data_IF_814948671318
#
_entry.id   IF_814948671318
#
_cell.length_a   1.000
_cell.length_b   1.000
_cell.length_c   1.000
_cell.angle_alpha   90.00
_cell.angle_beta   90.00
_cell.angle_gamma   90.00
#
_symmetry.space_group_name_H-M   'P 1'
#
loop_
_entity.id
_entity.type
_entity.pdbx_description
1 polymer ?
#
# COMPACT_ATOMS: atom_id res chain seq x y z
N UNK A 1 21.84 -22.75 -0.96
CA UNK A 1 21.95 -21.52 -0.79
C UNK A 1 20.39 -20.98 -0.70
N UNK A 2 20.02 -20.31 0.32
CA UNK A 2 18.77 -19.79 -0.12
C UNK A 2 18.30 -18.76 -0.44
N UNK A 3 17.28 -18.06 -1.55
CA UNK A 3 17.00 -17.18 -2.33
C UNK A 3 17.22 -16.02 -1.04
N UNK A 4 17.76 -14.65 -1.65
CA UNK A 4 17.54 -13.60 -0.68
C UNK A 4 16.50 -12.66 -1.13
N UNK A 5 15.07 -13.72 -0.63
CA UNK A 5 13.76 -12.93 -0.77
C UNK A 5 12.68 -13.29 -0.11
N UNK A 6 13.15 -13.08 0.84
CA UNK A 6 11.82 -13.51 1.79
C UNK A 6 12.11 -13.24 3.20
N UNK A 7 12.62 -12.14 3.49
CA UNK A 7 12.78 -11.28 5.00
C UNK A 7 11.20 -11.13 5.14
N UNK A 8 10.60 -11.73 5.88
CA UNK A 8 8.55 -11.70 6.42
C UNK A 8 8.36 -10.13 6.47
N UNK A 9 7.49 -9.91 6.00
CA UNK A 9 7.01 -8.33 6.49
C UNK A 9 7.25 -7.56 8.22
N UNK A 10 8.06 -7.98 8.77
CA UNK A 10 8.39 -8.08 10.24
C UNK A 10 8.73 -6.52 10.57
N UNK A 11 7.50 -6.15 11.67
CA UNK A 11 8.22 -4.68 12.04
C UNK A 11 7.97 -3.63 11.51
N UNK A 12 7.06 -3.77 10.56
CA UNK A 12 6.55 -1.94 10.42
C UNK A 12 4.86 -1.74 9.72
N UNK A 13 4.41 -1.50 10.24
CA UNK A 13 2.61 -1.35 10.28
C UNK A 13 2.30 -2.55 10.55
N UNK A 14 2.22 -2.48 12.20
CA UNK A 14 1.36 -3.35 13.44
C UNK A 14 -0.46 -3.33 12.57
N UNK A 15 -1.07 -2.26 12.56
CA UNK A 15 -2.30 -2.22 12.23
C UNK A 15 -3.09 -1.86 10.83
N UNK A 16 -2.97 -2.60 10.04
CA UNK A 16 -3.49 -2.83 8.58
C UNK A 16 -4.88 -2.50 8.98
N UNK A 17 -6.40 -2.22 7.97
CA UNK A 17 -7.08 -1.99 7.92
C UNK A 17 -7.65 -2.18 6.12
N UNK A 18 -8.63 -2.93 5.74
CA UNK A 18 -9.05 -3.07 4.58
C UNK A 18 -9.48 -1.67 4.77
N UNK A 19 -9.58 -0.71 3.37
CA UNK A 19 -10.48 0.33 3.41
C UNK A 19 -10.32 0.67 1.57
N UNK A 20 -11.81 0.37 1.12
CA UNK A 20 -12.34 0.25 -0.38
C UNK A 20 -11.45 -0.93 -1.14
N UNK A 21 -11.18 -1.71 -0.76
CA UNK A 21 -10.13 -3.33 -1.10
C UNK A 21 -8.86 -3.15 -1.42
N UNK A 22 -8.20 -2.70 -0.19
CA UNK A 22 -7.09 -2.65 -0.32
C UNK A 22 -6.60 -2.38 1.31
N UNK A 23 -5.57 -2.79 1.83
CA UNK A 23 -5.06 -3.05 2.85
C UNK A 23 -4.20 -1.47 2.93
N UNK A 24 -4.30 -0.85 4.12
CA UNK A 24 -3.90 0.24 4.88
C UNK A 24 -3.40 0.62 5.88
N UNK A 25 -1.99 0.55 5.87
CA UNK A 25 -1.50 1.15 7.70
C UNK A 25 -1.92 2.03 8.06
N UNK A 26 -2.11 2.12 9.70
CA UNK A 26 -2.95 3.58 9.62
C UNK A 26 -1.66 3.93 10.85
N UNK A 27 -1.18 4.57 10.20
CA UNK A 27 0.20 5.32 10.47
C UNK A 27 -0.03 6.97 10.28
N UNK A 28 0.68 7.47 11.35
CA UNK A 28 0.59 8.85 10.95
C UNK A 28 1.67 9.24 9.84
N UNK A 29 2.23 10.86 9.86
CA UNK A 29 3.42 11.13 9.12
C UNK A 29 4.48 10.79 9.54
N UNK A 30 4.41 11.49 10.99
CA UNK A 30 5.44 11.18 11.86
C UNK A 30 5.91 9.21 11.99
N UNK A 31 5.08 8.31 12.06
CA UNK A 31 5.21 6.56 11.85
C UNK A 31 5.96 6.80 10.94
N UNK A 32 5.40 6.84 9.51
CA UNK A 32 5.69 6.62 8.09
C UNK A 32 7.06 6.84 7.75
N UNK A 33 7.13 7.85 8.54
CA UNK A 33 8.93 8.87 8.73
C UNK A 33 9.94 7.78 9.40
N UNK A 34 9.13 7.40 10.64
CA UNK A 34 10.08 6.72 11.64
C UNK A 34 10.42 5.18 11.08
N UNK A 35 9.53 4.88 10.26
CA UNK A 35 9.25 3.68 9.36
C UNK A 35 10.35 3.66 8.51
N UNK A 36 10.39 4.75 7.41
CA UNK A 36 11.01 4.65 6.40
C UNK A 36 12.62 5.21 7.11
N UNK A 37 13.04 5.97 7.73
CA UNK A 37 14.12 5.63 8.70
C UNK A 37 14.94 4.72 9.23
N UNK A 38 14.23 3.81 10.18
CA UNK A 38 14.46 2.60 10.55
C UNK A 38 14.82 1.71 9.41
N UNK A 39 14.04 1.52 8.09
CA UNK A 39 14.93 1.03 6.84
C UNK A 39 15.20 1.15 6.19
N UNK A 40 16.10 2.81 5.71
CA UNK A 40 17.26 3.23 5.46
C UNK A 40 18.69 2.82 6.76
N UNK A 41 18.39 3.12 8.01
CA UNK A 41 19.14 2.81 8.89
C UNK A 41 19.54 1.11 9.13
N UNK A 42 18.68 0.36 9.26
CA UNK A 42 18.76 -1.14 9.24
C UNK A 42 19.03 -1.63 7.66
N UNK A 43 18.98 -1.25 6.81
CA UNK A 43 18.67 -1.87 5.60
C UNK A 43 18.12 -2.84 5.02
N UNK A 44 16.87 -2.94 5.44
CA UNK A 44 15.70 -3.18 5.34
C UNK A 44 14.54 -2.89 3.94
N UNK A 45 14.71 -3.88 3.09
CA UNK A 45 13.97 -3.34 1.83
C UNK A 45 12.17 -2.95 2.73
N UNK A 46 12.04 -1.69 1.59
CA UNK A 46 10.57 -0.84 1.96
C UNK A 46 9.98 -0.20 0.91
N UNK A 47 8.85 -1.03 0.51
CA UNK A 47 8.34 -0.79 -0.52
C UNK A 47 7.32 0.23 -0.19
N UNK A 48 7.44 1.79 -0.03
CA UNK A 48 6.41 2.27 0.16
C UNK A 48 5.24 2.90 -1.16
N UNK A 49 4.09 2.61 -0.71
CA UNK A 49 2.96 2.89 -1.83
C UNK A 49 1.94 3.85 -1.05
N UNK A 50 1.85 4.46 -1.75
CA UNK A 50 0.65 6.04 -0.98
C UNK A 50 -0.63 6.01 -1.89
N UNK A 51 -1.24 5.20 -1.59
CA UNK A 51 -2.25 5.18 -2.77
C UNK A 51 -3.79 5.83 -2.13
N UNK A 52 -3.71 7.06 -3.46
CA UNK A 52 -4.84 8.01 -3.51
C UNK A 52 -6.36 7.29 -3.97
N UNK A 53 -6.84 8.20 -3.90
CA UNK A 53 -8.68 7.91 -4.65
C UNK A 53 -8.76 6.85 -5.97
N UNK A 54 -7.50 7.23 -7.39
CA UNK A 54 -7.09 7.15 -8.36
C UNK A 54 -6.30 5.00 -8.56
N UNK A 55 -6.00 5.52 -7.11
CA UNK A 55 -5.34 4.22 -7.11
C UNK A 55 -6.37 2.94 -6.59
N UNK A 56 -6.86 3.13 -5.52
CA UNK A 56 -8.24 2.56 -5.34
C UNK A 56 -9.42 2.20 -6.25
N UNK A 57 -9.21 3.25 -7.36
CA UNK A 57 -10.00 2.76 -8.55
C UNK A 57 -9.73 1.86 -9.13
N UNK A 58 -8.52 2.50 -9.64
CA UNK A 58 -7.55 1.59 -10.63
C UNK A 58 -7.32 -0.07 -10.35
N UNK A 59 -6.60 -0.40 -8.76
CA UNK A 59 -6.75 -1.67 -8.32
C UNK A 59 -7.71 -2.44 -8.56
N UNK A 60 -9.01 -2.04 -8.86
CA UNK A 60 -10.26 -2.62 -8.90
C UNK A 60 -10.48 -3.18 -10.05
N UNK A 61 -10.12 -2.81 -10.94
CA UNK A 61 -10.42 -3.23 -12.52
C UNK A 61 -8.78 -4.20 -13.35
N UNK A 62 -8.20 -3.77 -12.75
CA UNK A 62 -6.30 -3.66 -13.04
C UNK A 62 -5.87 -5.06 -12.02
N UNK A 63 -5.75 -6.09 -11.79
CA UNK A 63 -5.31 -7.18 -11.04
C UNK A 63 -3.66 -7.06 -10.85
N UNK A 64 -2.99 -6.76 -11.93
CA UNK A 64 -1.50 -6.03 -12.05
C UNK A 64 -1.55 -4.94 -11.03
N UNK A 65 -1.97 -4.57 -10.79
CA UNK A 65 -1.63 -2.81 -10.49
C UNK A 65 -2.15 -3.48 -8.76
N UNK A 66 -3.56 -4.23 -8.79
CA UNK A 66 -3.68 -4.34 -7.21
C UNK A 66 -2.82 -5.51 -6.75
N UNK A 67 -1.55 -5.48 -7.09
CA UNK A 67 -0.74 -7.11 -7.30
C UNK A 67 0.11 -6.17 -6.21
N UNK A 68 0.97 -4.58 -7.32
CA UNK A 68 1.55 -3.99 -7.21
C UNK A 68 1.77 -3.52 -5.34
N UNK A 69 0.43 -2.70 -5.42
CA UNK A 69 -0.37 -2.05 -4.27
C UNK A 69 -0.22 -3.02 -2.61
N UNK A 70 -1.03 -4.31 -3.23
CA UNK A 70 -0.80 -5.66 -1.78
C UNK A 70 0.68 -6.09 -1.75
N UNK A 71 1.46 -5.71 -2.35
CA UNK A 71 3.31 -6.44 -2.29
C UNK A 71 3.88 -5.59 -1.84
N UNK A 72 3.39 -3.93 -1.50
CA UNK A 72 3.79 -2.69 -0.72
C UNK A 72 4.24 -3.29 1.14
N UNK A 73 5.32 -3.10 0.99
CA UNK A 73 5.60 -3.25 2.87
C UNK A 73 5.08 -1.91 3.53
N UNK A 74 4.91 -0.74 2.94
CA UNK A 74 4.03 0.47 3.81
C UNK A 74 2.94 1.29 3.02
N UNK A 75 1.99 0.89 3.21
CA UNK A 75 0.46 1.57 2.24
C UNK A 75 -0.17 2.48 3.37
N UNK A 76 0.22 3.52 2.81
CA UNK A 76 -0.27 5.13 3.62
C UNK A 76 -1.13 5.70 2.58
N UNK A 77 -2.54 6.18 3.22
CA UNK A 77 -3.34 6.36 2.80
C UNK A 77 -3.32 8.29 1.99
N UNK A 78 -3.34 8.67 1.10
CA UNK A 78 -3.05 9.74 0.24
C UNK A 78 -4.12 10.48 0.09
N UNK A 79 -4.89 10.80 0.50
CA UNK A 79 -5.98 11.33 -0.19
C UNK A 79 -7.32 11.80 0.88
N UNK A 80 -7.70 13.07 1.02
CA UNK A 80 -9.04 13.38 2.00
C UNK A 80 -9.86 12.26 1.85
N UNK A 81 -10.67 11.92 0.60
CA UNK A 81 -11.36 11.13 0.33
C UNK A 81 -11.42 9.64 1.28
N UNK A 82 -10.34 9.15 1.09
CA UNK A 82 -9.91 7.80 1.82
C UNK A 82 -10.53 8.40 3.34
N UNK A 83 -9.27 9.48 3.41
CA UNK A 83 -9.62 9.75 5.35
C UNK A 83 -11.25 9.75 5.19
N UNK A 84 -12.05 10.63 4.66
CA UNK A 84 -13.13 10.32 4.88
C UNK A 84 -14.38 9.29 4.93
N UNK A 85 -13.88 8.30 3.92
CA UNK A 85 -14.55 6.98 4.14
C UNK A 85 -14.18 5.98 5.20
N UNK A 86 -12.74 6.01 5.76
CA UNK A 86 -12.12 5.60 7.22
C UNK A 86 -12.63 6.12 8.39
N UNK A 87 -12.62 7.42 8.57
CA UNK A 87 -13.86 7.88 9.13
C UNK A 87 -15.17 7.13 9.26
N UNK A 88 -15.95 7.55 8.32
CA UNK A 88 -17.24 7.20 8.14
C UNK A 88 -17.44 5.48 8.50
N UNK A 89 -16.53 4.71 8.26
CA UNK A 89 -16.13 3.17 8.68
C UNK A 89 -16.16 2.71 10.20
N UNK A 90 -15.33 4.13 10.79
CA UNK A 90 -14.73 3.74 11.98
C UNK A 90 -13.65 3.12 12.29
N UNK A 91 -12.97 3.32 11.14
CA UNK A 91 -11.45 2.35 11.22
C UNK A 91 -10.67 3.46 12.10
N UNK A 92 -9.23 3.35 12.29
CA UNK A 92 -8.37 4.25 12.85
C UNK A 92 -7.49 4.78 11.82
N UNK A 93 -7.72 4.86 10.46
CA UNK A 93 -7.08 5.75 9.16
C UNK A 93 -7.18 7.03 9.62
N UNK A 94 -6.75 7.97 10.57
CA UNK A 94 -6.90 9.34 10.65
C UNK A 94 -6.31 10.53 10.40
N UNK A 95 -4.91 10.37 9.87
CA UNK A 95 -4.24 11.03 9.02
C UNK A 95 -4.12 10.73 7.98
N UNK A 96 -4.02 12.03 6.82
CA UNK A 96 -4.07 12.21 5.26
C UNK A 96 -2.09 11.67 5.48
N UNK A 97 -1.60 11.13 4.78
CA UNK A 97 -0.03 10.94 4.38
C UNK A 97 0.42 11.11 2.94
N UNK A 98 0.53 12.23 2.50
CA UNK A 98 0.85 12.63 1.04
C UNK A 98 2.02 11.91 0.72
N UNK A 99 2.63 12.06 -0.39
CA UNK A 99 4.47 11.26 -0.83
C UNK A 99 4.74 12.60 -0.66
N UNK A 100 4.41 13.79 -0.78
CA UNK A 100 4.91 14.99 -1.39
C UNK A 100 5.23 15.69 0.25
N UNK A 101 4.48 15.24 1.32
CA UNK A 101 4.21 15.31 2.54
C UNK A 101 5.41 14.57 3.51
N UNK A 102 5.26 13.45 3.06
CA UNK A 102 6.58 12.45 3.59
C UNK A 102 8.22 12.91 3.25
N UNK A 103 8.18 13.23 1.65
CA UNK A 103 9.14 13.28 1.22
C UNK A 103 10.17 14.99 1.75
N UNK A 104 9.11 16.17 1.96
CA UNK A 104 9.11 17.38 2.52
C UNK A 104 9.57 17.05 3.83
N UNK A 105 8.86 16.13 4.98
CA UNK A 105 9.20 15.82 6.13
C UNK A 105 10.93 15.51 6.27
N UNK A 106 11.16 14.32 6.19
CA UNK A 106 12.38 13.90 5.30
C UNK A 106 13.50 14.95 5.17
N UNK A 107 13.05 15.44 4.33
CA UNK A 107 13.90 16.87 3.84
C UNK A 107 14.31 18.00 4.64
N UNK A 108 13.46 18.33 5.42
CA UNK A 108 13.62 19.06 6.71
C UNK A 108 14.23 18.77 7.93
N UNK A 109 14.48 17.73 8.28
CA UNK A 109 14.36 16.95 9.27
C UNK A 109 16.34 16.70 9.05
N UNK A 110 16.91 18.07 9.92
CA UNK A 110 18.23 17.74 10.18
C UNK A 110 18.99 15.94 10.23
N UNK A 111 19.82 15.44 9.47
CA UNK A 111 20.59 14.54 10.16
C UNK A 111 22.22 14.46 9.50
N UNK A 112 22.91 13.84 10.63
CA UNK A 112 24.11 13.64 10.56
C UNK A 112 24.80 13.28 9.52
N UNK A 113 23.85 12.28 8.77
CA UNK A 113 24.17 11.03 7.45
C UNK A 113 22.74 11.28 6.74
N UNK A 114 22.99 12.38 5.87
CA UNK A 114 21.89 12.64 4.86
C UNK A 114 21.36 11.07 4.20
N UNK A 115 20.11 11.68 3.43
CA UNK A 115 19.15 10.08 3.21
C UNK A 115 19.86 10.43 1.64
N UNK A 116 20.65 9.23 1.27
CA UNK A 116 20.68 9.70 -0.50
C UNK A 116 19.54 9.26 -1.39
N UNK A 117 19.14 10.58 -2.19
CA UNK A 117 17.93 10.25 -2.87
C UNK A 117 18.33 10.33 -4.25
N UNK A 118 17.57 9.04 -5.49
CA UNK A 118 17.83 8.68 -6.41
C UNK A 118 17.01 8.89 -6.96
N UNK A 119 16.65 10.01 -7.98
CA UNK A 119 15.35 10.21 -9.01
C UNK A 119 15.49 9.77 -10.55
N UNK A 120 14.30 8.75 -10.46
CA UNK A 120 14.02 8.25 -11.54
C UNK A 120 12.54 8.13 -12.44
N UNK A 121 13.05 8.68 -13.45
CA UNK A 121 11.65 9.41 -14.51
C UNK A 121 11.40 11.41 -14.49
N UNK A 122 10.47 11.24 -14.72
CA UNK A 122 9.59 12.45 -14.86
C UNK A 122 9.47 13.33 -15.95
N UNK A 123 9.08 14.74 -16.64
CA UNK A 123 9.62 15.10 -17.64
C UNK A 123 10.96 15.46 -17.65
N UNK A 124 11.50 15.55 -18.95
CA UNK A 124 12.32 15.93 -19.62
C UNK A 124 13.25 17.39 -18.64
N UNK A 125 14.16 16.83 -17.84
CA UNK A 125 14.79 17.97 -17.34
C UNK A 125 14.23 18.20 -15.85
N UNK A 126 13.52 17.40 -15.13
CA UNK A 126 12.55 17.81 -14.23
C UNK A 126 13.30 16.78 -13.18
N UNK A 127 14.12 15.81 -13.68
CA UNK A 127 14.38 15.29 -12.32
C UNK A 127 16.12 15.90 -12.05
N UNK A 128 16.89 16.66 -12.80
CA UNK A 128 17.93 17.11 -13.43
C UNK A 128 17.46 18.25 -11.97
N UNK A 129 16.84 19.23 -12.21
CA UNK A 129 15.89 20.25 -11.57
C UNK A 129 16.14 19.72 -9.99
N UNK A 130 14.87 18.76 -9.87
CA UNK A 130 14.87 18.07 -8.46
C UNK A 130 16.32 17.84 -7.89
N UNK A 131 17.12 16.96 -8.49
CA UNK A 131 18.59 16.87 -8.12
C UNK A 131 19.58 18.19 -7.19
N UNK A 132 19.39 18.92 -8.23
CA UNK A 132 19.90 20.32 -7.44
C UNK A 132 19.32 20.95 -6.47
N UNK A 133 17.67 21.26 -6.61
CA UNK A 133 17.40 21.95 -5.54
C UNK A 133 17.25 21.01 -4.48
N UNK A 134 17.10 19.53 -4.08
CA UNK A 134 17.22 18.99 -3.29
C UNK A 134 18.72 19.52 -2.72
N UNK A 135 19.77 19.47 -2.99
CA UNK A 135 20.96 19.36 -3.05
C UNK A 135 21.49 21.15 -2.16
N UNK A 136 20.78 21.55 -2.84
CA UNK A 136 20.23 23.20 -2.20
C UNK A 136 19.84 23.47 -1.03
N UNK A 137 18.91 23.05 -0.72
CA UNK A 137 17.90 23.14 -0.01
C UNK A 137 17.65 22.01 1.21
N UNK A 138 17.74 21.17 1.27
CA UNK A 138 18.01 19.41 1.93
C UNK A 138 19.05 19.98 2.84
N UNK A 139 18.51 19.16 4.31
CA UNK A 139 18.83 19.49 5.79
C UNK A 139 18.93 17.69 5.86
N UNK A 140 18.37 16.97 5.61
CA UNK A 140 17.91 15.90 5.62
C UNK A 140 18.32 14.98 4.43
N UNK A 141 18.44 15.44 3.66
CA UNK A 141 18.96 14.58 2.36
C UNK A 141 19.47 15.30 1.49
N UNK A 142 20.59 14.24 0.39
CA UNK A 142 21.31 14.56 -0.55
C UNK A 142 20.52 13.66 -1.97
N UNK A 143 20.84 14.41 -2.95
CA UNK A 143 20.68 13.73 -4.07
C UNK A 143 21.99 13.18 -4.99
N UNK A 144 21.83 11.75 -4.84
CA UNK A 144 22.88 11.26 -5.36
C UNK A 144 23.10 10.58 -7.06
N UNK A 145 22.01 11.00 -7.85
CA UNK A 145 21.94 10.66 -9.17
C UNK A 145 20.20 10.95 -9.26
N UNK A 146 20.76 10.99 -10.72
CA UNK A 146 19.01 11.09 -11.63
C UNK A 146 19.12 10.18 -12.67
N UNK A 147 18.16 9.90 -13.16
CA UNK A 147 18.02 9.35 -14.96
C UNK A 147 16.60 9.50 -15.18
N UNK A 148 16.57 9.78 -16.48
CA UNK A 148 15.35 10.40 -16.89
C UNK A 148 15.37 8.75 -18.24
N UNK A 149 14.90 7.72 -18.22
CA UNK A 149 14.33 6.78 -19.23
C UNK A 149 13.02 7.27 -20.62
N UNK A 150 12.79 8.81 -20.65
CA UNK A 150 12.11 9.02 -21.71
C UNK A 150 10.84 8.31 -21.50
N UNK A 151 10.14 8.18 -22.94
CA UNK A 151 8.90 7.23 -23.26
C UNK A 151 9.21 5.70 -23.24
N UNK A 152 9.61 5.39 -23.17
CA UNK A 152 10.07 3.42 -23.59
C UNK A 152 9.42 2.20 -22.96
N UNK A 153 9.39 1.47 -23.06
CA UNK A 153 9.11 0.35 -22.14
C UNK A 153 9.56 0.27 -21.31
N UNK A 154 8.86 -0.96 -20.20
CA UNK A 154 9.50 -0.99 -18.79
C UNK A 154 10.77 -1.43 -19.49
N UNK A 155 10.92 -2.63 -20.26
CA UNK A 155 12.23 -3.58 -20.25
C UNK A 155 13.26 -2.35 -21.02
N UNK A 156 13.14 -1.79 -21.95
CA UNK A 156 14.08 -0.47 -22.06
C UNK A 156 14.42 -0.29 -20.97
N UNK A 157 13.58 0.76 -20.31
CA UNK A 157 14.30 1.07 -18.96
C UNK A 157 14.44 0.25 -17.60
N UNK A 158 14.89 -0.60 -18.06
CA UNK A 158 15.39 -1.38 -16.74
C UNK A 158 16.43 -2.41 -17.30
N UNK A 159 17.40 -2.18 -18.16
CA UNK A 159 18.50 -2.32 -19.15
C UNK A 159 19.61 -2.63 -17.72
N UNK A 160 20.55 -3.82 -17.77
CA UNK A 160 21.39 -4.29 -16.80
C UNK A 160 22.45 -2.41 -16.53
N UNK A 161 22.51 -2.29 -17.59
CA UNK A 161 23.51 -0.65 -17.55
C UNK A 161 23.16 0.51 -16.74
N UNK A 162 21.18 0.26 -16.71
CA UNK A 162 20.42 1.47 -16.20
C UNK A 162 20.04 1.32 -14.44
N UNK A 163 20.14 -0.31 -14.28
CA UNK A 163 20.23 -1.01 -12.84
C UNK A 163 21.70 -0.79 -12.00
N UNK A 164 22.83 -0.84 -12.87
CA UNK A 164 23.82 -0.56 -12.81
C UNK A 164 24.41 0.65 -12.06
N UNK A 165 23.57 1.50 -13.19
CA UNK A 165 23.81 3.00 -12.68
C UNK A 165 23.33 3.75 -11.65
N UNK A 166 22.47 3.49 -11.14
CA UNK A 166 21.63 3.36 -10.13
C UNK A 166 22.08 2.79 -8.99
N UNK A 167 22.54 1.83 -9.44
CA UNK A 167 22.90 0.93 -7.52
C UNK A 167 24.19 1.81 -7.62
N UNK A 168 24.86 2.12 -8.63
CA UNK A 168 26.89 2.46 -8.09
C UNK A 168 26.49 4.03 -7.82
N UNK A 169 25.43 4.57 -7.27
CA UNK A 169 25.02 6.03 -7.04
C UNK A 169 24.63 5.45 -5.37
N UNK A 170 25.20 4.24 -5.07
CA UNK A 170 24.48 3.83 -3.85
C UNK A 170 23.13 4.48 -2.95
N UNK A 171 22.00 4.68 -3.81
CA UNK A 171 20.64 4.98 -3.07
C UNK A 171 20.22 4.65 -1.99
N UNK A 172 19.81 5.76 -0.48
CA UNK A 172 18.81 5.17 0.50
C UNK A 172 17.34 4.82 -0.23
N UNK A 173 17.51 5.79 -1.10
CA UNK A 173 15.96 6.02 -1.42
C UNK A 173 15.37 6.41 -2.93
N UNK A 174 15.24 5.70 -3.29
CA UNK A 174 14.18 5.43 -4.88
C UNK A 174 13.10 6.23 -5.13
N UNK A 175 13.18 7.77 -5.78
CA UNK A 175 12.02 8.20 -6.17
C UNK A 175 11.83 7.70 -7.33
N UNK A 176 10.38 7.32 -8.06
CA UNK A 176 10.12 7.06 -9.00
C UNK A 176 9.02 7.81 -9.26
N UNK A 177 9.50 8.25 -10.33
CA UNK A 177 8.29 9.63 -10.50
C UNK A 177 7.48 9.67 -12.24
N UNK A 178 7.54 8.36 -12.31
CA UNK A 178 6.61 7.73 -13.75
C UNK A 178 5.03 7.68 -13.98
N UNK A 179 4.43 7.17 -14.78
CA UNK A 179 2.45 7.51 -14.28
C UNK A 179 2.15 6.09 -13.52
N UNK A 180 1.57 6.37 -12.41
CA UNK A 180 1.07 5.28 -11.43
C UNK A 180 0.96 4.03 -11.69
N UNK A 181 0.54 3.64 -12.56
CA UNK A 181 0.87 2.07 -13.47
C UNK A 181 1.75 1.51 -13.77
N UNK A 182 2.83 2.38 -14.11
CA UNK A 182 3.93 2.36 -14.63
C UNK A 182 4.94 2.17 -13.84
N UNK A 183 5.15 3.27 -13.00
CA UNK A 183 5.60 3.20 -11.77
C UNK A 183 5.56 1.97 -11.15
N UNK A 184 4.57 1.82 -10.64
CA UNK A 184 4.24 0.99 -10.02
C UNK A 184 4.48 -0.91 -10.47
N UNK A 185 4.49 -1.17 -11.74
CA UNK A 185 5.07 -2.35 -12.77
C UNK A 185 6.55 -2.10 -12.75
N UNK A 186 7.37 -1.32 -12.99
CA UNK A 186 8.73 -1.09 -12.60
C UNK A 186 9.39 -1.14 -11.74
N UNK A 187 8.89 -0.98 -10.11
CA UNK A 187 9.06 -1.15 -9.61
C UNK A 187 9.09 -2.70 -9.08
N UNK A 188 8.15 -3.25 -9.13
CA UNK A 188 7.58 -4.54 -8.95
C UNK A 188 8.58 -5.75 -10.13
N UNK A 189 9.13 -5.28 -11.50
CA UNK A 189 9.71 -5.79 -12.09
C UNK A 189 11.61 -5.62 -11.90
N UNK A 190 11.76 -4.85 -11.09
CA UNK A 190 13.39 -4.04 -10.71
C UNK A 190 13.53 -4.33 -9.16
N UNK A 191 12.65 -4.50 -8.40
CA UNK A 191 12.66 -4.07 -6.63
C UNK A 191 14.05 -5.21 -6.68
N UNK A 192 13.91 -6.28 -6.91
CA UNK A 192 14.82 -7.39 -6.59
C UNK A 192 16.45 -7.11 -6.93
N UNK A 193 16.53 -5.95 -7.71
CA UNK A 193 17.46 -6.00 -8.49
C UNK A 193 18.58 -4.90 -8.33
N UNK A 194 17.75 -3.75 -7.12
CA UNK A 194 17.95 -2.67 -6.64
C UNK A 194 18.45 -2.55 -5.20
N UNK A 195 19.60 -1.93 -5.28
CA UNK A 195 19.92 -1.65 -3.57
C UNK A 195 19.83 -1.22 -2.32
N UNK A 196 18.76 0.04 -2.88
CA UNK A 196 18.14 1.25 -2.15
C UNK A 196 17.53 0.16 -1.38
N UNK A 197 17.50 0.63 0.24
CA UNK A 197 16.03 -0.07 1.28
C UNK A 197 15.01 0.38 0.93
N UNK A 198 14.97 1.71 0.38
CA UNK A 198 13.39 2.32 0.38
C UNK A 198 13.31 2.43 -1.08
N UNK A 199 12.42 1.78 -2.03
CA UNK A 199 11.62 2.35 -3.34
C UNK A 199 10.41 3.17 -3.17
N UNK A 200 9.74 3.87 -3.68
CA UNK A 200 8.77 4.11 -4.00
C UNK A 200 8.15 5.16 -4.78
N UNK A 201 6.69 4.61 -5.87
CA UNK A 201 6.03 5.71 -6.34
C UNK A 201 5.68 7.35 -5.97
N UNK A 202 6.67 7.98 -6.21
CA UNK A 202 6.04 9.54 -6.13
C UNK A 202 5.94 10.45 -7.05
N UNK A 203 4.82 10.18 -8.16
CA UNK A 203 4.69 10.97 -9.45
C UNK A 203 5.07 12.52 -9.50
N UNK A 204 4.44 12.87 -8.61
CA UNK A 204 3.99 14.25 -8.52
C UNK A 204 5.24 15.19 -7.44
N UNK A 205 5.99 14.07 -6.61
CA UNK A 205 6.75 14.90 -5.95
C UNK A 205 7.85 15.40 -6.49
N UNK A 206 8.60 14.89 -8.13
CA UNK A 206 9.62 15.42 -8.06
C UNK A 206 9.15 16.67 -8.73
N UNK A 207 8.14 17.06 -8.99
CA UNK A 207 7.70 18.40 -9.74
C UNK A 207 7.25 19.51 -8.63
N UNK A 208 7.22 18.87 -7.60
CA UNK A 208 7.37 19.77 -6.38
C UNK A 208 8.94 20.16 -5.66
N UNK A 209 9.81 19.05 -5.56
CA UNK A 209 10.95 19.53 -5.01
C UNK A 209 11.50 20.30 -6.43
N UNK A 210 11.73 20.10 -7.41
CA UNK A 210 11.72 20.71 -9.15
C UNK A 210 11.61 22.50 -8.70
N UNK A 211 10.22 22.59 -7.72
CA UNK A 211 9.53 24.00 -8.12
C UNK A 211 9.13 24.46 -8.81
N UNK A 212 8.33 23.05 -9.60
CA UNK A 212 7.61 23.57 -10.84
C UNK A 212 6.34 23.34 -10.82
N UNK A 213 5.89 23.03 -9.50
CA UNK A 213 4.35 23.25 -9.22
C UNK A 213 4.15 23.62 -7.90
N UNK A 214 3.49 24.69 -7.57
CA UNK A 214 2.65 25.37 -6.18
C UNK A 214 1.86 24.29 -5.52
N UNK A 215 2.43 24.05 -4.20
CA UNK A 215 0.92 23.23 -3.65
C UNK A 215 0.22 23.98 -3.01
N UNK A 216 -0.79 23.66 -3.22
CA UNK A 216 -2.28 24.03 -2.52
C UNK A 216 -2.11 24.92 -1.36
N UNK A 217 -2.54 25.88 -0.90
CA UNK A 217 -2.47 26.56 0.32
C UNK A 217 -3.25 25.67 1.44
N UNK A 218 -2.26 25.69 3.01
CA UNK A 218 -2.34 24.18 3.72
C UNK A 218 -3.91 23.94 4.35
N UNK A 219 -5.00 25.14 4.24
CA UNK A 219 -6.45 25.46 4.25
C UNK A 219 -6.78 24.21 3.33
N UNK A 220 -6.93 24.53 2.12
CA UNK A 220 -7.37 23.99 0.79
C UNK A 220 -6.95 22.55 0.98
N UNK A 221 -5.73 22.01 1.30
CA UNK A 221 -5.13 20.17 1.29
C UNK A 221 -5.83 19.73 3.05
N UNK A 222 -5.72 20.81 4.04
CA UNK A 222 -7.11 19.88 5.08
C UNK A 222 -8.23 19.50 4.90
N UNK A 223 -8.82 20.38 4.07
CA UNK A 223 -9.81 20.83 3.71
C UNK A 223 -10.20 19.59 2.32
N UNK A 224 -9.13 19.35 1.24
CA UNK A 224 -9.51 18.14 0.46
C UNK A 224 -9.41 19.05 -0.26
N UNK A 225 -9.64 19.93 -0.74
CA UNK A 225 -9.64 20.81 -1.67
C UNK A 225 -8.73 21.20 -2.80
N UNK A 226 -7.45 19.99 -2.64
CA UNK A 226 -5.97 20.50 -3.27
C UNK A 226 -6.07 19.78 -4.79
N UNK A 227 -7.23 18.98 -5.06
CA UNK A 227 -7.83 19.00 -6.93
C UNK A 227 -8.61 20.01 -7.01
N UNK A 228 -8.96 20.59 -6.81
CA UNK A 228 -9.56 21.79 -7.60
C UNK A 228 -7.89 22.84 -7.46
N UNK A 229 -7.27 22.85 -6.83
CA UNK A 229 -5.83 23.64 -6.76
C UNK A 229 -5.43 22.95 -7.89
N UNK A 230 -5.37 22.04 -8.09
CA UNK A 230 -4.78 21.00 -9.20
C UNK A 230 -5.24 21.39 -10.31
N UNK A 231 -6.52 21.32 -10.55
CA UNK A 231 -7.27 21.57 -11.83
C UNK A 231 -6.77 22.99 -12.12
N UNK A 232 -6.75 23.89 -11.49
CA UNK A 232 -6.25 25.13 -11.86
C UNK A 232 -4.80 25.28 -12.43
N UNK A 233 -4.18 24.10 -12.18
CA UNK A 233 -3.04 24.84 -12.68
C UNK A 233 -2.66 23.25 -14.22
N UNK A 234 -3.51 22.70 -14.06
CA UNK A 234 -3.01 21.40 -14.80
C UNK A 234 -4.74 21.13 -15.55
N UNK A 235 -5.28 21.87 -15.97
CA UNK A 235 -6.59 21.90 -16.73
C UNK A 235 -7.23 20.39 -16.88
N UNK A 236 -6.44 19.55 -17.74
CA UNK A 236 -6.27 18.57 -18.49
C UNK A 236 -6.59 17.53 -17.69
N UNK A 237 -6.46 17.24 -16.04
CA UNK A 237 -6.77 16.48 -14.49
C UNK A 237 -8.46 16.57 -14.53
N UNK A 238 -9.18 17.95 -14.82
CA UNK A 238 -10.07 17.70 -14.51
C UNK A 238 -11.28 16.31 -15.48
N UNK A 239 -11.00 15.93 -16.60
CA UNK A 239 -11.74 14.90 -16.97
C UNK A 239 -11.33 12.98 -16.22
N UNK A 240 -10.41 13.46 -15.89
CA UNK A 240 -9.68 12.42 -14.66
C UNK A 240 -10.82 12.47 -13.37
N UNK A 241 -10.38 12.96 -13.05
CA UNK A 241 -11.33 13.56 -12.00
C UNK A 241 -12.24 13.62 -11.30
N UNK A 242 -13.29 14.01 -12.96
CA UNK A 242 -14.75 13.41 -12.90
C UNK A 242 -15.47 11.90 -13.16
N UNK A 243 -14.10 11.41 -13.71
CA UNK A 243 -14.55 9.72 -14.03
C UNK A 243 -13.92 9.38 -12.54
N UNK A 244 -12.88 9.40 -11.69
CA UNK A 244 -12.39 8.66 -10.53
C UNK A 244 -13.53 9.49 -9.97
N UNK A 245 -13.98 10.56 -9.78
CA UNK A 245 -15.51 10.59 -8.88
C UNK A 245 -16.47 10.07 -9.10
N UNK A 246 -17.29 10.02 -10.03
CA UNK A 246 -18.33 9.03 -10.52
C UNK A 246 -17.80 7.56 -10.25
N UNK A 247 -16.69 7.35 -10.33
CA UNK A 247 -16.86 5.66 -9.87
C UNK A 247 -16.88 5.51 -8.19
N UNK A 248 -16.29 6.87 -7.64
CA UNK A 248 -16.16 6.62 -6.18
C UNK A 248 -17.43 7.03 -5.69
N UNK A 249 -18.42 7.95 -6.20
CA UNK A 249 -19.68 7.65 -5.72
C UNK A 249 -20.37 6.75 -5.63
N UNK A 250 -19.81 5.54 -7.12
CA UNK A 250 -21.06 4.94 -7.32
C UNK A 250 -20.23 3.56 -6.22
N UNK A 251 -19.08 3.34 -5.72
CA UNK A 251 -18.07 2.74 -5.00
C UNK A 251 -18.78 2.83 -3.86
N UNK A 252 -19.16 4.45 -3.01
CA UNK A 252 -19.59 4.75 -1.99
C UNK A 252 -21.14 4.65 -1.34
N UNK A 253 -22.22 4.62 -2.58
CA UNK A 253 -23.62 3.78 -2.82
C UNK A 253 -23.20 2.53 -2.43
N UNK A 254 -22.72 1.45 -3.14
CA UNK A 254 -22.90 0.02 -3.62
C UNK A 254 -21.94 -0.60 -2.64
N UNK A 255 -21.08 0.24 -1.64
CA UNK A 255 -20.29 -0.93 -1.28
C UNK A 255 -20.25 -0.09 -0.12
N UNK A 256 -19.54 1.57 0.08
CA UNK A 256 -19.28 1.55 1.42
C UNK A 256 -20.48 2.09 2.70
N UNK A 257 -21.97 2.34 1.69
CA UNK A 257 -22.53 2.78 2.98
C UNK A 257 -23.65 1.49 3.32
N UNK A 258 -23.44 0.69 2.08
CA UNK A 258 -24.35 -0.88 2.88
C UNK A 258 -22.96 -1.34 3.81
N UNK A 259 -21.61 -1.62 3.58
CA UNK A 259 -20.78 -1.86 4.53
C UNK A 259 -20.61 -1.34 5.81
N UNK A 260 -20.75 0.09 6.04
CA UNK A 260 -21.27 0.55 7.28
C UNK A 260 -22.27 0.13 7.89
N UNK A 261 -23.11 -0.01 7.50
CA UNK A 261 -24.89 -0.38 8.10
C UNK A 261 -24.62 -1.75 8.31
N UNK A 262 -24.02 -2.75 7.59
CA UNK A 262 -24.15 -4.20 7.51
C UNK A 262 -22.79 -4.49 8.69
N UNK A 263 -22.13 -3.74 8.48
CA UNK A 263 -21.01 -4.23 9.92
C UNK A 263 -21.43 -3.72 11.20
N UNK A 264 -21.84 -2.46 11.03
CA UNK A 264 -22.59 -2.30 12.19
C UNK A 264 -23.88 -3.58 13.06
N UNK A 265 -24.47 -3.30 12.10
CA UNK A 265 -25.31 -4.53 12.03
C UNK A 265 -25.26 -5.94 12.55
N UNK A 266 -23.99 -6.35 12.28
CA UNK A 266 -23.09 -7.90 11.86
C UNK A 266 -22.58 -7.69 13.16
N UNK A 267 -22.15 -6.25 13.69
CA UNK A 267 -21.39 -6.13 15.46
C UNK A 267 -22.12 -6.37 15.93
N UNK A 268 -23.29 -5.76 16.46
CA UNK A 268 -24.32 -5.28 17.10
C UNK A 268 -25.05 -7.05 17.26
N UNK A 269 -25.09 -7.96 16.57
CA UNK A 269 -25.62 -9.56 16.43
C UNK A 269 -24.44 -10.78 16.91
N UNK A 270 -23.01 -10.20 16.17
CA UNK A 270 -21.94 -10.60 17.00
C UNK A 270 -21.50 -11.12 18.13
N UNK A 271 -21.90 -12.16 19.34
CA UNK A 271 -21.19 -11.89 20.74
C UNK A 271 -19.94 -11.45 20.32
N UNK A 272 -19.12 -10.19 19.75
CA UNK A 272 -17.79 -9.53 19.94
C UNK A 272 -17.42 -9.74 21.21
N UNK A 273 -18.05 -9.73 22.55
CA UNK A 273 -17.40 -9.51 23.79
C UNK A 273 -16.79 -11.21 24.01
N UNK A 274 -17.41 -12.10 23.86
CA UNK A 274 -16.75 -13.20 23.82
C UNK A 274 -16.09 -14.16 22.64
N UNK A 275 -15.91 -13.45 21.58
CA UNK A 275 -15.10 -14.35 20.68
C UNK A 275 -13.94 -14.83 21.14
N UNK A 276 -13.62 -15.85 21.06
CA UNK A 276 -12.00 -16.68 21.05
C UNK A 276 -11.80 -17.34 20.20
N UNK A 277 -11.08 -16.86 18.87
CA UNK A 277 -10.10 -17.27 18.09
C UNK A 277 -9.56 -18.86 18.59
N UNK A 278 -10.54 -20.11 17.83
CA UNK A 278 -9.34 -21.18 17.60
C UNK A 278 -9.11 -21.47 16.47
N UNK A 279 -7.88 -21.89 16.42
CA UNK A 279 -7.36 -22.05 15.34
C UNK A 279 -6.68 -23.37 15.34
N UNK A 280 -7.46 -24.28 14.57
CA UNK A 280 -7.23 -25.79 14.57
C UNK A 280 -6.11 -26.40 13.39
N UNK A 281 -5.11 -26.58 13.43
CA UNK A 281 -3.88 -26.98 12.14
C UNK A 281 -4.39 -28.40 11.77
N UNK A 282 -4.61 -28.46 10.53
CA UNK A 282 -4.56 -29.76 10.05
C UNK A 282 -3.39 -29.95 8.96
N UNK A 283 -2.43 -30.74 9.26
CA UNK A 283 -1.67 -30.95 8.51
C UNK A 283 -2.53 -32.16 7.21
N UNK A 284 -2.46 -31.85 5.99
CA UNK A 284 -2.98 -32.52 4.82
C UNK A 284 -1.95 -33.22 3.78
N UNK A 285 -1.51 -34.29 3.60
CA UNK A 285 -0.49 -34.61 2.68
C UNK A 285 -0.05 -33.66 1.67
N UNK A 286 -1.30 -32.81 1.23
CA UNK A 286 -0.71 -31.99 0.14
C UNK A 286 -1.37 -29.92 0.20
N UNK A 287 -2.06 -30.21 1.08
CA UNK A 287 -2.84 -28.81 1.35
C UNK A 287 -2.60 -28.72 3.11
N UNK A 288 -2.21 -27.05 3.97
CA UNK A 288 -2.05 -26.82 4.96
C UNK A 288 -3.44 -25.86 5.56
N UNK A 289 -4.47 -26.80 6.39
CA UNK A 289 -5.47 -26.67 6.59
C UNK A 289 -5.72 -25.83 7.79
N UNK A 290 -6.32 -24.94 7.85
CA UNK A 290 -6.63 -23.80 8.99
C UNK A 290 -8.03 -23.65 9.14
N UNK A 291 -8.41 -24.06 10.31
CA UNK A 291 -10.13 -23.75 10.70
C UNK A 291 -9.62 -22.60 11.94
N UNK A 292 -10.67 -21.58 11.25
CA UNK A 292 -11.32 -20.19 12.26
C UNK A 292 -12.57 -20.71 13.34
N UNK A 293 -12.76 -20.38 14.21
CA UNK A 293 -14.05 -20.57 14.84
C UNK A 293 -14.03 -19.18 15.36
N UNK A 294 -15.49 -18.73 15.62
CA UNK A 294 -15.52 -16.99 16.27
C UNK A 294 -15.31 -15.86 15.57
N UNK A 295 -15.66 -14.36 16.17
CA UNK A 295 -15.17 -13.57 15.74
C UNK A 295 -13.43 -13.09 15.63
N UNK A 296 -12.85 -12.62 14.98
CA UNK A 296 -11.61 -12.32 14.26
C UNK A 296 -12.20 -10.55 14.57
N UNK A 297 -12.14 -10.27 15.64
CA UNK A 297 -11.37 -8.49 15.87
C UNK A 297 -10.28 -7.99 15.66
N UNK A 298 -10.07 -6.38 15.95
CA UNK A 298 -8.69 -5.97 15.96
C UNK A 298 -7.86 -6.55 17.09
N UNK A 299 -8.79 -6.86 18.19
CA UNK A 299 -7.76 -7.04 19.36
C UNK A 299 -7.11 -8.51 19.37
N UNK A 300 -7.66 -9.42 18.19
CA UNK A 300 -7.23 -10.61 18.21
C UNK A 300 -6.47 -10.74 16.30
N UNK A 301 -6.28 -9.84 16.32
CA UNK A 301 -5.20 -9.32 14.96
C UNK A 301 -3.93 -10.13 14.87
N UNK A 302 -3.28 -10.15 15.91
CA UNK A 302 -1.95 -10.64 16.35
C UNK A 302 -1.96 -12.27 16.11
N UNK A 303 -2.76 -13.30 17.24
CA UNK A 303 -2.74 -14.27 17.25
C UNK A 303 -3.80 -15.02 15.53
N UNK A 304 -4.56 -14.25 15.00
CA UNK A 304 -4.91 -14.43 13.82
C UNK A 304 -3.59 -14.21 12.50
N UNK A 305 -3.08 -13.05 13.10
CA UNK A 305 -1.70 -12.96 12.31
C UNK A 305 -0.73 -14.25 12.15
N UNK A 306 -0.58 -14.78 13.45
CA UNK A 306 0.77 -15.70 13.65
C UNK A 306 0.18 -17.01 13.27
N UNK A 307 -1.25 -17.41 13.17
CA UNK A 307 -1.29 -18.81 12.73
C UNK A 307 -1.40 -18.27 11.27
N UNK A 308 -1.27 -17.59 10.34
CA UNK A 308 -1.42 -17.20 9.01
C UNK A 308 -0.11 -17.59 8.78
N UNK A 309 0.81 -16.83 9.54
CA UNK A 309 2.53 -16.69 9.53
C UNK A 309 2.83 -18.34 9.18
N UNK A 310 2.49 -19.11 10.37
CA UNK A 310 2.58 -20.36 10.63
C UNK A 310 1.92 -21.36 9.78
N UNK A 311 1.02 -20.85 8.99
CA UNK A 311 0.42 -21.72 7.26
C UNK A 311 1.20 -21.08 6.22
N UNK A 312 2.19 -19.71 6.35
CA UNK A 312 2.91 -19.49 5.14
C UNK A 312 4.46 -20.32 5.24
N UNK A 313 4.65 -20.36 6.29
CA UNK A 313 5.79 -21.59 6.99
C UNK A 313 6.01 -23.03 6.04
N UNK A 314 4.61 -23.35 6.23
CA UNK A 314 4.31 -24.64 5.56
C UNK A 314 4.73 -25.27 3.94
N UNK A 315 5.03 -23.99 3.24
CA UNK A 315 5.06 -23.86 2.18
C UNK A 315 4.32 -24.92 1.00
N UNK A 316 3.26 -24.56 1.50
CA UNK A 316 1.67 -25.60 0.74
C UNK A 316 1.03 -24.44 0.36
N UNK A 317 -0.17 -25.06 -0.45
CA UNK A 317 -1.23 -24.34 -0.44
C UNK A 317 -2.07 -23.99 0.83
N UNK A 318 -2.96 -23.17 1.04
CA UNK A 318 -3.33 -22.63 2.22
C UNK A 318 -5.17 -23.40 2.15
N UNK A 319 -6.29 -24.07 2.82
CA UNK A 319 -7.40 -23.85 3.30
C UNK A 319 -7.60 -22.98 4.46
N UNK A 320 -8.46 -22.27 4.27
CA UNK A 320 -9.07 -21.38 5.44
C UNK A 320 -10.68 -21.94 5.43
N UNK A 321 -11.07 -23.00 6.52
CA UNK A 321 -11.89 -23.41 6.65
C UNK A 321 -12.81 -22.04 7.71
N UNK A 322 -13.77 -22.05 7.12
CA UNK A 322 -14.49 -20.28 7.89
C UNK A 322 -16.06 -21.08 8.58
N UNK A 323 -16.52 -22.26 8.32
CA UNK A 323 -17.73 -22.61 8.46
C UNK A 323 -18.34 -21.86 9.91
N UNK A 324 -17.31 -21.75 11.06
CA UNK A 324 -17.85 -21.13 12.24
C UNK A 324 -17.28 -19.78 12.34
N UNK A 325 -16.55 -19.15 11.62
CA UNK A 325 -16.59 -17.68 11.50
C UNK A 325 -17.86 -16.90 11.55
N UNK A 326 -17.70 -15.90 12.96
CA UNK A 326 -18.62 -15.23 12.85
C UNK A 326 -19.08 -13.97 12.30
N UNK A 327 -17.84 -13.33 11.98
CA UNK A 327 -17.23 -12.16 11.99
C UNK A 327 -16.27 -12.05 11.85
N UNK A 328 -16.00 -10.97 10.40
CA UNK A 328 -14.11 -10.67 10.11
C UNK A 328 -14.00 -9.59 10.25
N UNK A 329 -13.05 -8.53 11.09
CA UNK A 329 -12.69 -6.85 11.00
C UNK A 329 -11.95 -6.90 10.20
N UNK A 330 -12.60 -5.35 9.81
CA UNK A 330 -11.48 -4.73 8.66
C UNK A 330 -9.78 -5.17 8.63
N UNK A 331 -9.60 -5.08 9.74
CA UNK A 331 -8.37 -5.82 9.97
C UNK A 331 -7.66 -7.06 9.54
N UNK A 332 -8.87 -8.12 9.79
CA UNK A 332 -8.64 -9.02 9.58
C UNK A 332 -8.56 -9.63 8.37
N UNK A 333 -9.29 -8.67 7.28
CA UNK A 333 -9.81 -8.53 5.70
C UNK A 333 -8.13 -8.01 5.45
N UNK A 334 -7.63 -6.84 5.79
CA UNK A 334 -6.45 -6.77 5.66
C UNK A 334 -5.40 -7.60 5.40
N UNK A 335 -4.80 -8.48 6.70
CA UNK A 335 -3.86 -9.60 6.94
C UNK A 335 -4.34 -10.87 5.82
N UNK A 336 -5.52 -11.24 5.57
CA UNK A 336 -6.08 -12.33 4.41
C UNK A 336 -5.50 -11.88 3.19
N UNK A 337 -5.65 -10.72 2.54
CA UNK A 337 -5.44 -9.92 0.78
C UNK A 337 -3.84 -10.21 1.44
N UNK A 338 -3.33 -9.51 2.40
CA UNK A 338 -1.65 -9.64 2.32
C UNK A 338 -1.08 -11.04 2.67
N UNK A 339 -2.08 -11.58 3.43
CA UNK A 339 -1.19 -13.63 3.42
C UNK A 339 -1.73 -14.12 1.91
N UNK A 340 -2.64 -13.78 1.71
CA UNK A 340 -2.81 -14.33 -0.56
C UNK A 340 -1.35 -13.73 -1.11
N UNK A 341 -1.36 -12.38 -1.11
CA UNK A 341 -0.67 -11.68 -1.41
C UNK A 341 1.00 -12.80 -1.16
N UNK A 342 1.31 -13.16 -0.12
CA UNK A 342 2.46 -14.01 0.61
C UNK A 342 2.84 -15.19 -0.06
N UNK A 343 1.55 -15.98 -0.21
CA UNK A 343 1.44 -17.48 -1.23
C UNK A 343 1.45 -17.30 -2.25
N UNK A 344 1.10 -16.46 -3.14
CA UNK A 344 1.17 -16.38 -4.49
C UNK A 344 2.61 -15.79 -4.69
N UNK A 345 3.26 -15.18 -3.86
CA UNK A 345 4.60 -15.03 -4.15
C UNK A 345 5.58 -16.21 -3.95
N UNK A 346 4.79 -16.99 -3.04
CA UNK A 346 5.69 -18.55 -3.06
C UNK A 346 5.16 -19.46 -3.77
N UNK A 347 4.24 -19.27 -5.03
CA UNK A 347 3.59 -20.27 -5.82
C UNK A 347 2.99 -20.64 -5.29
N UNK A 348 2.04 -20.73 -3.94
CA UNK A 348 1.22 -21.21 -3.53
C UNK A 348 -0.20 -20.14 -3.48
N UNK A 349 -1.33 -21.36 -3.36
CA UNK A 349 -2.95 -20.45 -3.16
C UNK A 349 -3.38 -20.57 -1.95
N UNK A 350 -4.49 -19.49 -1.52
CA UNK A 350 -5.61 -19.33 -0.82
C UNK A 350 -6.76 -19.90 -1.35
N UNK A 351 -7.32 -20.69 -0.45
CA UNK A 351 -8.74 -21.17 -0.78
C UNK A 351 -9.34 -21.08 0.52
N UNK A 352 -10.86 -20.37 0.06
CA UNK A 352 -11.90 -20.45 1.56
C UNK A 352 -12.64 -21.50 1.03
N UNK A 353 -13.04 -22.20 2.31
CA UNK A 353 -14.05 -23.09 2.60
C UNK A 353 -15.19 -22.83 3.27
N UNK A 354 -16.07 -22.95 2.80
CA UNK A 354 -17.48 -23.50 3.58
C UNK A 354 -17.38 -21.71 4.82
N UNK A 355 -17.04 -20.74 4.02
CA UNK A 355 -17.37 -19.15 4.33
C UNK A 355 -18.97 -18.69 4.58
N UNK A 356 -19.62 -18.46 5.83
CA UNK A 356 -20.80 -17.97 5.98
C UNK A 356 -21.34 -16.77 4.72
N UNK A 357 -22.66 -17.04 4.59
CA UNK A 357 -23.10 -16.11 3.53
C UNK A 357 -23.35 -14.86 4.05
N UNK A 358 -23.01 -14.49 5.23
CA UNK A 358 -22.62 -13.17 6.21
C UNK A 358 -21.27 -12.52 5.81
N UNK A 359 -20.42 -13.64 5.83
CA UNK A 359 -18.86 -13.40 5.41
C UNK A 359 -18.89 -12.83 4.36
N UNK A 360 -19.05 -14.17 3.17
CA UNK A 360 -19.27 -13.68 2.04
C UNK A 360 -19.90 -12.43 1.62
N UNK A 361 -21.29 -12.32 2.04
CA UNK A 361 -21.26 -10.32 1.71
C UNK A 361 -20.50 -9.37 2.52
N UNK A 362 -20.21 -9.47 3.63
CA UNK A 362 -18.84 -8.86 4.18
C UNK A 362 -17.38 -8.56 3.06
N UNK A 363 -17.09 -9.73 2.61
CA UNK A 363 -15.72 -9.63 1.74
C UNK A 363 -16.65 -8.90 0.43
N UNK A 364 -17.65 -9.06 -0.02
CA UNK A 364 -17.92 -8.26 -1.26
C UNK A 364 -18.15 -7.12 -0.80
N UNK A 365 -18.77 -6.45 0.39
CA UNK A 365 -18.89 -5.33 0.80
C UNK A 365 -17.85 -4.48 0.89
N UNK A 366 -16.38 -5.18 1.05
CA UNK A 366 -15.57 -4.24 1.33
C UNK A 366 -14.36 -4.73 0.33
N UNK A 367 -15.44 -5.08 -0.85
CA UNK A 367 -14.42 -5.11 -2.72
C UNK A 367 -13.33 -5.66 -2.68
N UNK A 368 -13.34 -6.84 -2.03
CA UNK A 368 -12.09 -7.99 -2.10
C UNK A 368 -12.99 -9.52 -2.14
N UNK A 369 -14.12 -9.68 -2.36
CA UNK A 369 -14.72 -11.03 -2.18
C UNK A 369 -13.40 -11.81 -3.95
N UNK A 370 -13.86 -10.78 -5.04
CA UNK A 370 -13.33 -11.03 -5.92
C UNK A 370 -11.48 -11.50 -6.00
N UNK A 371 -11.12 -11.27 -4.85
CA UNK A 371 -9.89 -11.49 -4.60
C UNK A 371 -9.48 -12.89 -4.33
N UNK A 372 -10.64 -13.13 -3.61
CA UNK A 372 -10.38 -14.99 -2.73
C UNK A 372 -10.90 -16.25 -3.89
N UNK A 373 -10.49 -17.40 -3.81
CA UNK A 373 -10.77 -18.38 -4.31
C UNK A 373 -12.06 -19.69 -3.02
N UNK A 374 -13.02 -19.33 -3.69
CA UNK A 374 -14.15 -19.80 -2.33
C UNK A 374 -14.22 -21.36 -3.01
N UNK A 375 -14.20 -22.96 -2.37
CA UNK A 375 -14.06 -23.62 -2.53
C UNK A 375 -15.36 -24.41 -1.24
#
# INVERSE_FOLDING_TARGET
MNPPGSKSRLAVGQDQYCLMGLPFDAVSLSDATDIISKSIDQQIPCFLSTPNLNFTVMAQDDPDFYNSVIQSDLVVADGMPLIWVARFLNLPIYERVAGSDLFAFLSNQPRKKKIRVFFFGGEAGIAVKAHHELNESSQGMESCGFYDPGFVSIEEMSTEDIINHINGCEPDFIVVALGAKKGQRWIMHNRSRLNAPVISHLGAVINFVAGNVQRAPDKWQRYGFEWLWRIKQEPKLYKRYLGDGLRFIKMLVTQTLPLAVYSRRLVNKADIGNGQVFADTLPQQDKFTVRFKGSINTGQAIEFENVLQSALLSGKDVIINGAEIRYLSMSAIARLLTFQAQLEQKQNELLLKDFPAKIITLLRLSSVLQRFKLI
#
